data_IF_366563254374
#
_entry.id   IF_366563254374
#
_cell.length_a   1.000
_cell.length_b   1.000
_cell.length_c   1.000
_cell.angle_alpha   90.00
_cell.angle_beta   90.00
_cell.angle_gamma   90.00
#
_symmetry.space_group_name_H-M   'P 1'
#
loop_
_entity.id
_entity.type
_entity.pdbx_description
1 polymer ?
#
# COMPACT_ATOMS: atom_id res chain seq x y z
N UNK A 1 14.93 -13.68 -11.55
CA UNK A 1 13.79 -13.68 -11.88
C UNK A 1 13.25 -12.31 -11.80
N UNK A 2 11.77 -11.96 -11.85
CA UNK A 2 11.36 -10.37 -11.65
C UNK A 2 10.83 -10.67 -10.44
N UNK A 3 10.89 -9.12 -9.70
CA UNK A 3 10.42 -8.86 -8.26
C UNK A 3 11.15 -8.88 -7.24
N UNK A 4 10.76 -8.36 -6.21
CA UNK A 4 11.39 -7.89 -4.91
C UNK A 4 12.21 -10.35 -4.34
N UNK A 5 12.98 -10.19 -3.49
CA UNK A 5 13.75 -11.30 -2.61
C UNK A 5 13.46 -11.95 -2.34
N UNK A 6 13.33 -13.00 -0.92
CA UNK A 6 12.80 -13.97 -0.20
C UNK A 6 12.65 -12.55 1.07
N UNK A 7 13.89 -11.78 1.31
CA UNK A 7 14.04 -11.07 2.31
C UNK A 7 13.10 -9.82 2.22
N UNK A 8 13.11 -9.11 1.47
CA UNK A 8 11.87 -8.16 1.09
C UNK A 8 10.49 -9.08 0.77
N UNK A 9 10.25 -10.12 0.44
CA UNK A 9 9.11 -10.51 0.71
C UNK A 9 8.56 -11.03 1.76
N UNK A 10 9.44 -11.89 2.83
CA UNK A 10 8.83 -11.76 3.87
C UNK A 10 8.83 -10.28 4.86
N UNK A 11 9.88 -9.56 4.87
CA UNK A 11 9.72 -8.56 5.26
C UNK A 11 8.58 -7.41 5.42
N UNK A 12 7.98 -7.37 3.82
CA UNK A 12 6.96 -6.51 3.79
C UNK A 12 6.01 -7.41 3.85
N UNK A 13 5.81 -9.10 4.12
CA UNK A 13 4.58 -9.43 4.38
C UNK A 13 4.12 -9.06 6.10
N UNK A 14 5.38 -9.15 6.81
CA UNK A 14 4.82 -8.88 8.18
C UNK A 14 5.18 -7.07 8.11
N UNK A 15 3.26 -6.75 8.47
CA UNK A 15 3.28 -5.12 8.36
C UNK A 15 3.67 -4.33 9.57
N UNK A 16 4.31 -5.08 11.17
CA UNK A 16 4.54 -4.48 12.11
C UNK A 16 6.28 -4.59 11.37
N UNK A 17 6.95 -5.11 10.92
CA UNK A 17 8.29 -5.11 10.72
C UNK A 17 8.26 -4.05 9.56
N UNK A 18 7.53 -4.31 8.74
CA UNK A 18 7.59 -3.24 7.56
C UNK A 18 7.33 -2.06 8.02
N UNK A 19 6.68 -1.85 8.94
CA UNK A 19 6.56 -0.49 9.50
C UNK A 19 7.60 -0.08 10.82
N UNK A 20 7.77 -0.64 11.34
CA UNK A 20 9.45 -0.47 12.10
C UNK A 20 10.23 -0.04 11.17
N UNK A 21 11.09 -0.50 9.80
CA UNK A 21 11.72 -0.38 8.91
C UNK A 21 10.94 1.25 8.15
N UNK A 22 9.73 1.44 7.95
CA UNK A 22 9.19 2.92 7.56
C UNK A 22 9.35 4.00 8.97
N UNK A 23 9.12 3.39 10.34
CA UNK A 23 9.58 4.93 11.41
C UNK A 23 11.31 4.96 11.26
N UNK A 24 12.05 3.72 11.16
CA UNK A 24 13.66 4.04 11.65
C UNK A 24 14.11 5.01 10.60
N UNK A 25 13.13 4.77 9.11
CA UNK A 25 13.49 5.90 8.02
C UNK A 25 12.76 6.99 8.05
N UNK A 26 12.05 7.49 8.81
CA UNK A 26 11.40 8.57 9.22
C UNK A 26 10.56 8.70 8.14
N UNK A 27 10.07 7.25 7.57
CA UNK A 27 8.71 7.48 7.11
C UNK A 27 7.20 7.31 7.26
N UNK A 28 6.16 8.29 7.24
CA UNK A 28 5.47 8.24 8.18
C UNK A 28 4.45 7.23 8.02
N UNK A 29 3.61 6.46 9.31
CA UNK A 29 3.06 5.23 9.15
C UNK A 29 2.02 5.43 10.32
N UNK A 30 0.78 5.20 10.36
CA UNK A 30 0.31 5.48 12.12
C UNK A 30 0.67 4.26 13.13
N UNK A 31 0.49 5.14 14.26
CA UNK A 31 1.24 4.69 15.38
C UNK A 31 0.06 3.25 16.09
N UNK A 32 0.77 2.15 15.81
CA UNK A 32 0.49 1.05 16.02
C UNK A 32 1.37 0.38 17.52
N UNK A 33 0.40 -0.51 17.94
CA UNK A 33 0.81 -2.18 18.34
C UNK A 33 0.56 -3.19 18.52
N UNK A 34 0.95 -4.61 18.56
CA UNK A 34 0.67 -5.93 18.28
C UNK A 34 0.82 -6.95 19.94
N UNK A 35 -0.54 -7.40 19.64
CA UNK A 35 -0.68 -8.41 20.48
C UNK A 35 -1.79 -9.64 20.60
N UNK A 36 -1.31 -10.50 20.87
CA UNK A 36 -2.01 -12.07 20.47
C UNK A 36 -3.17 -12.18 21.63
N UNK A 37 -2.87 -11.48 22.59
CA UNK A 37 -4.01 -11.29 24.17
C UNK A 37 -4.78 -10.23 23.99
N UNK A 38 -5.89 -10.42 24.23
CA UNK A 38 -6.90 -9.02 23.76
C UNK A 38 -7.40 -8.51 25.33
N UNK A 39 -6.56 -8.79 26.61
CA UNK A 39 -6.29 -7.81 27.63
C UNK A 39 -5.23 -7.08 27.70
N UNK A 40 -4.27 -7.77 26.57
CA UNK A 40 -3.23 -5.87 26.59
C UNK A 40 -3.88 -5.16 26.35
N UNK A 41 -4.79 -5.42 25.46
CA UNK A 41 -5.25 -3.99 25.25
C UNK A 41 -5.79 -2.72 26.41
N UNK A 42 -5.73 -3.24 27.35
CA UNK A 42 -6.29 -2.20 28.56
C UNK A 42 -4.80 -1.23 28.79
N UNK A 43 -3.71 -1.67 28.46
CA UNK A 43 -2.17 -1.45 28.78
C UNK A 43 -1.37 -0.67 27.66
N UNK A 44 -1.37 -1.57 26.82
CA UNK A 44 -0.99 -1.00 25.25
C UNK A 44 -1.67 0.19 24.60
N UNK A 45 -2.87 0.14 24.89
CA UNK A 45 -4.09 1.47 24.25
C UNK A 45 -3.50 2.90 24.53
N UNK A 46 -2.32 3.25 24.26
CA UNK A 46 -1.84 5.16 24.31
C UNK A 46 -2.30 5.62 23.22
N UNK A 47 -2.26 5.04 22.15
CA UNK A 47 -3.09 6.48 20.86
C UNK A 47 -4.47 6.38 20.77
N UNK A 48 -5.11 5.55 21.27
CA UNK A 48 -6.66 6.25 21.86
C UNK A 48 -7.22 5.77 20.49
N UNK A 49 -9.00 6.01 20.53
CA UNK A 49 -9.77 5.81 19.33
C UNK A 49 -10.00 6.90 18.65
N UNK A 50 -10.64 6.59 17.24
CA UNK A 50 -10.72 5.16 16.70
C UNK A 50 -9.37 4.62 16.11
N UNK A 51 -9.50 2.94 16.67
CA UNK A 51 -8.45 2.16 16.54
C UNK A 51 -9.10 1.23 15.06
N UNK A 52 -7.90 0.71 14.41
CA UNK A 52 -8.46 -0.26 12.95
C UNK A 52 -7.16 -1.57 13.43
N UNK A 53 -8.00 -2.84 13.62
CA UNK A 53 -7.62 -4.09 13.75
C UNK A 53 -6.85 -4.54 12.75
N UNK A 54 -6.26 -5.53 12.34
CA UNK A 54 -5.72 -6.02 11.02
C UNK A 54 -4.92 -7.18 11.73
N UNK A 55 -4.77 -8.20 10.11
CA UNK A 55 -4.19 -9.32 10.38
C UNK A 55 -2.67 -8.90 10.00
N UNK A 56 -1.86 -9.66 10.94
CA UNK A 56 -0.37 -8.93 10.62
C UNK A 56 0.20 -9.79 9.22
N UNK A 57 0.02 -10.68 8.94
CA UNK A 57 0.75 -11.68 7.64
C UNK A 57 -0.03 -11.39 6.66
N UNK A 58 -1.56 -11.12 6.60
CA UNK A 58 -2.24 -11.58 5.12
C UNK A 58 -2.14 -10.13 4.42
N UNK A 59 -2.52 -10.59 3.29
CA UNK A 59 -2.73 -9.43 2.44
C UNK A 59 -4.53 -9.15 1.57
N UNK A 60 -5.00 -8.41 0.83
CA UNK A 60 -6.03 -8.18 0.53
C UNK A 60 -7.21 -8.06 0.49
N UNK A 61 -6.84 -7.34 2.28
CA UNK A 61 -8.12 -7.13 3.26
C UNK A 61 -8.84 -8.17 4.00
N UNK A 62 -7.93 -9.16 3.71
CA UNK A 62 -8.63 -10.82 4.67
C UNK A 62 -8.61 -10.03 5.96
N UNK A 63 -9.41 -10.94 6.14
CA UNK A 63 -9.94 -10.16 7.87
C UNK A 63 -10.04 -8.67 8.13
N UNK A 64 -10.45 -7.96 6.97
CA UNK A 64 -11.03 -6.56 7.32
C UNK A 64 -12.25 -6.93 6.86
N UNK A 65 -13.20 -6.23 7.86
CA UNK A 65 -14.92 -5.43 7.91
C UNK A 65 -15.13 -4.58 8.48
N UNK A 66 -16.22 -3.66 8.47
CA UNK A 66 -16.52 -2.98 8.95
C UNK A 66 -16.28 -2.85 10.67
N UNK A 67 -16.30 -3.74 11.25
CA UNK A 67 -16.12 -4.74 12.83
C UNK A 67 -14.45 -4.15 13.22
N UNK A 68 -13.47 -4.19 11.79
CA UNK A 68 -12.20 -4.12 12.07
C UNK A 68 -12.15 -2.65 12.64
N UNK A 69 -12.61 -1.27 12.34
CA UNK A 69 -12.77 -0.12 13.41
C UNK A 69 -13.35 0.03 13.96
N UNK A 70 -12.65 0.06 15.34
CA UNK A 70 -13.30 -0.66 16.29
C UNK A 70 -12.65 0.98 17.57
N UNK A 71 -13.70 1.56 18.80
CA UNK A 71 -14.61 3.08 19.05
C UNK A 71 -14.06 2.90 20.70
N UNK A 72 -13.92 1.46 21.08
CA UNK A 72 -14.12 1.82 22.43
C UNK A 72 -13.10 -0.39 22.79
N UNK A 73 -12.69 0.13 23.79
CA UNK A 73 -12.00 -0.92 24.56
C UNK A 73 -12.89 -2.38 24.18
N UNK A 74 -14.02 -2.74 24.73
CA UNK A 74 -14.57 -3.80 23.96
C UNK A 74 -15.02 -4.14 23.09
N UNK A 75 -14.81 -3.30 21.90
CA UNK A 75 -14.67 -3.65 20.40
C UNK A 75 -13.11 -4.59 20.05
N UNK A 76 -12.65 -3.47 20.88
CA UNK A 76 -10.81 -3.75 20.84
C UNK A 76 -11.01 -4.84 21.01
N UNK A 77 -11.36 -5.42 21.96
CA UNK A 77 -10.61 -6.62 22.32
C UNK A 77 -11.20 -7.84 22.38
N UNK A 78 -13.16 -7.82 21.44
CA UNK A 78 -13.33 -8.67 20.49
C UNK A 78 -13.03 -8.64 19.25
N UNK A 79 -12.18 -7.79 18.67
CA UNK A 79 -11.83 -7.62 17.32
C UNK A 79 -10.35 -8.45 17.39
N UNK A 80 -9.45 -8.41 18.19
CA UNK A 80 -8.60 -8.69 18.53
C UNK A 80 -8.17 -10.34 18.65
N UNK A 81 -9.04 -10.92 19.32
CA UNK A 81 -9.58 -12.00 19.67
C UNK A 81 -9.82 -12.69 18.62
N UNK A 82 -10.98 -12.32 17.35
CA UNK A 82 -11.34 -12.59 16.47
C UNK A 82 -9.93 -12.97 15.69
N UNK A 83 -8.97 -11.97 15.39
CA UNK A 83 -8.02 -12.42 14.66
C UNK A 83 -7.14 -13.49 14.80
N UNK A 84 -6.96 -13.50 16.38
CA UNK A 84 -6.07 -14.35 17.25
C UNK A 84 -6.71 -16.21 16.85
N UNK A 85 -8.48 -16.03 16.91
CA UNK A 85 -8.58 -17.46 16.70
C UNK A 85 -8.98 -17.59 15.59
N UNK A 86 -9.16 -16.85 14.65
CA UNK A 86 -9.43 -17.12 13.05
C UNK A 86 -8.28 -17.43 12.31
N UNK A 87 -7.49 -16.82 12.63
CA UNK A 87 -5.78 -16.42 11.63
C UNK A 87 -4.34 -17.39 12.55
N UNK A 88 -4.87 -17.46 13.92
CA UNK A 88 -3.81 -18.12 14.26
C UNK A 88 -2.23 -17.32 14.40
N UNK A 89 -3.03 -15.66 14.70
CA UNK A 89 -1.56 -14.72 14.82
C UNK A 89 -1.93 -13.77 15.32
N UNK A 90 -0.87 -12.63 16.13
CA UNK A 90 -1.14 -11.53 16.77
C UNK A 90 -1.88 -10.19 15.69
N UNK A 91 -2.83 -10.06 16.36
CA UNK A 91 -3.22 -8.66 16.21
C UNK A 91 -2.67 -7.71 15.54
N UNK A 92 -2.44 -6.45 14.82
CA UNK A 92 -2.14 -5.32 14.31
C UNK A 92 -3.00 -4.31 14.89
N UNK A 93 -2.73 -4.11 15.76
CA UNK A 93 -3.97 -2.51 16.13
C UNK A 93 -3.26 -1.22 15.75
N UNK A 94 -4.03 -0.43 14.80
CA UNK A 94 -3.24 1.18 14.19
C UNK A 94 -4.17 1.99 14.46
N UNK A 95 -3.76 2.97 15.05
CA UNK A 95 -4.63 4.82 14.83
C UNK A 95 -5.53 4.56 13.74
N UNK A 96 -6.45 4.64 13.25
CA UNK A 96 -7.09 4.83 12.21
C UNK A 96 -7.56 6.28 12.06
N UNK A 97 -6.95 6.23 10.16
CA UNK A 97 -6.34 7.58 9.56
C UNK A 97 -7.59 8.06 8.72
N UNK A 98 -8.89 8.78 9.18
CA UNK A 98 -9.60 8.97 8.24
C UNK A 98 -9.12 10.31 7.64
N UNK A 99 -9.64 9.78 6.32
CA UNK A 99 -9.40 10.77 4.73
C UNK A 99 -9.19 10.03 3.91
N UNK A 100 -8.55 10.40 2.46
CA UNK A 100 -8.64 9.69 1.43
C UNK A 100 -7.44 8.36 1.29
N UNK A 101 -8.09 7.39 0.20
CA UNK A 101 -6.74 6.35 0.04
C UNK A 101 -6.63 6.49 -1.52
N UNK A 102 -5.01 6.15 -1.53
CA UNK A 102 -4.40 6.37 -2.37
C UNK A 102 -3.29 5.29 -2.66
N UNK A 103 -3.02 4.76 -4.16
CA UNK A 103 -2.26 3.85 -4.18
C UNK A 103 -1.16 4.20 -5.45
N UNK A 104 -0.16 3.91 -5.44
CA UNK A 104 0.88 3.99 -6.39
C UNK A 104 1.95 2.89 -6.76
N UNK A 105 2.19 2.46 -8.09
CA UNK A 105 2.86 1.78 -8.48
C UNK A 105 4.22 2.62 -8.42
N UNK A 106 5.44 1.69 -8.13
CA UNK A 106 6.84 2.08 -8.53
C UNK A 106 7.63 0.66 -9.26
N UNK A 107 8.21 1.41 -10.45
CA UNK A 107 8.49 0.59 -11.21
C UNK A 107 10.25 1.17 -10.96
N UNK A 108 11.14 0.22 -11.47
CA UNK A 108 12.74 0.36 -11.51
C UNK A 108 13.32 -0.20 -9.96
N UNK A 109 14.62 0.36 -10.03
CA UNK A 109 15.54 -0.54 -9.15
C UNK A 109 16.78 0.25 -8.54
N UNK A 110 16.82 0.49 -7.76
CA UNK A 110 17.69 1.74 -7.09
C UNK A 110 17.38 3.08 -7.50
N UNK A 111 18.55 3.79 -7.57
CA UNK A 111 18.50 5.21 -8.02
C UNK A 111 17.24 5.46 -9.12
N UNK A 112 17.14 4.53 -10.18
CA UNK A 112 16.32 4.75 -10.99
C UNK A 112 14.95 4.65 -10.90
N UNK A 113 14.75 3.97 -9.26
CA UNK A 113 13.08 3.45 -8.91
C UNK A 113 12.36 4.99 -9.39
N UNK A 114 11.22 5.02 -10.13
CA UNK A 114 10.25 5.61 -10.17
C UNK A 114 8.61 5.42 -9.54
N UNK A 115 7.94 6.41 -9.30
CA UNK A 115 6.74 6.40 -8.93
C UNK A 115 5.79 6.82 -10.34
N UNK A 116 4.96 5.45 -10.62
CA UNK A 116 3.87 6.13 -11.49
C UNK A 116 2.89 7.44 -10.95
N UNK A 117 1.80 7.12 -12.15
CA UNK A 117 0.28 8.46 -11.83
C UNK A 117 -0.21 7.53 -10.35
N UNK A 118 -0.58 8.41 -9.38
CA UNK A 118 -1.17 8.27 -8.52
C UNK A 118 -2.66 7.79 -8.70
N UNK A 119 -3.17 6.92 -7.99
CA UNK A 119 -4.24 6.23 -7.98
C UNK A 119 -5.21 6.48 -6.90
N UNK A 120 -5.97 7.08 -7.45
CA UNK A 120 -6.90 7.39 -5.82
C UNK A 120 -8.60 6.27 -5.81
N UNK A 121 -8.33 5.71 -5.02
CA UNK A 121 -9.53 4.74 -4.60
C UNK A 121 -11.21 5.65 -4.34
N UNK A 122 -12.06 5.09 -4.31
CA UNK A 122 -13.32 5.95 -4.59
C UNK A 122 -14.45 4.42 -4.40
N UNK A 123 -15.00 4.37 -3.15
CA UNK A 123 -16.13 3.89 -2.94
C UNK A 123 -17.43 4.74 -2.93
N UNK A 124 -18.69 3.42 -3.27
CA UNK A 124 -19.86 4.48 -4.03
C UNK A 124 -19.48 5.81 -4.52
N UNK A 125 -18.73 6.01 -5.69
CA UNK A 125 -18.49 7.47 -6.16
C UNK A 125 -17.88 8.77 -4.62
N UNK A 126 -17.30 7.77 -3.41
CA UNK A 126 -17.23 8.86 -2.56
C UNK A 126 -15.18 8.59 -2.24
N UNK A 127 -14.49 9.77 -2.26
CA UNK A 127 -13.35 9.40 -2.60
C UNK A 127 -12.42 10.28 -1.06
N UNK A 128 -13.68 10.73 0.01
CA UNK A 128 -13.30 10.38 1.32
C UNK A 128 -14.44 9.44 1.66
N UNK A 129 -14.36 8.30 2.33
CA UNK A 129 -15.35 7.46 2.85
C UNK A 129 -15.49 7.71 3.81
N UNK A 130 -14.69 8.61 5.06
CA UNK A 130 -14.80 9.21 6.56
C UNK A 130 -14.32 7.70 7.26
N UNK A 131 -15.23 7.02 7.17
CA UNK A 131 -15.00 6.49 8.79
C UNK A 131 -15.18 4.44 7.91
N UNK A 132 -15.87 4.58 7.07
CA UNK A 132 -15.58 3.45 6.01
C UNK A 132 -14.26 2.62 5.98
N UNK A 133 -14.09 1.25 6.17
CA UNK A 133 -12.79 0.76 5.65
C UNK A 133 -12.96 0.11 4.55
N UNK A 134 -12.09 -0.02 3.22
CA UNK A 134 -11.81 -0.93 2.21
C UNK A 134 -11.94 -2.60 2.77
N UNK A 135 -12.72 -2.73 2.24
CA UNK A 135 -13.08 -4.33 2.98
C UNK A 135 -13.01 -5.34 1.43
N UNK A 136 -12.63 -6.37 1.72
CA UNK A 136 -12.73 -7.42 0.70
C UNK A 136 -14.04 -7.54 -0.11
N UNK A 137 -14.59 -6.98 0.31
CA UNK A 137 -16.64 -7.12 -0.17
C UNK A 137 -16.50 -6.25 -0.82
N UNK A 138 -15.95 -5.19 -0.97
CA UNK A 138 -16.02 -3.61 -1.85
C UNK A 138 -15.44 -4.27 -2.82
N UNK A 139 -14.26 -5.09 -2.70
CA UNK A 139 -13.46 -5.81 -4.52
C UNK A 139 -14.30 -6.47 -5.55
N UNK A 140 -15.61 -6.90 -5.04
CA UNK A 140 -16.17 -7.79 -5.88
C UNK A 140 -17.63 -7.34 -6.61
N UNK A 141 -18.22 -6.42 -5.56
CA UNK A 141 -19.67 -5.88 -5.39
C UNK A 141 -19.68 -4.69 -6.55
N UNK A 142 -18.37 -3.97 -7.10
CA UNK A 142 -18.62 -3.00 -7.92
C UNK A 142 -18.56 -1.57 -7.74
N UNK A 143 -18.57 -1.50 -6.00
CA UNK A 143 -18.88 -0.55 -5.40
C UNK A 143 -17.25 0.56 -5.58
N UNK A 144 -16.30 -0.20 -5.71
CA UNK A 144 -14.89 0.33 -5.82
C UNK A 144 -14.52 0.94 -7.44
N UNK A 145 -14.25 2.15 -7.26
CA UNK A 145 -13.62 2.78 -9.01
C UNK A 145 -12.08 3.84 -8.08
N UNK A 146 -11.60 3.56 -9.75
CA UNK A 146 -10.64 3.99 -9.30
C UNK A 146 -10.21 4.88 -10.16
N UNK A 147 -9.84 6.46 -9.59
CA UNK A 147 -9.41 7.39 -10.59
C UNK A 147 -7.63 7.64 -10.84
N UNK A 148 -7.47 7.82 -12.44
CA UNK A 148 -6.41 7.52 -12.64
C UNK A 148 -5.91 8.48 -13.83
N UNK A 149 -5.47 9.54 -13.61
CA UNK A 149 -4.75 10.12 -12.78
C UNK A 149 -5.68 10.43 -12.02
N UNK A 150 -5.20 10.63 -10.27
CA UNK A 150 -5.59 11.23 -9.23
C UNK A 150 -5.92 12.34 -9.36
N UNK A 151 -7.25 13.27 -8.90
CA UNK A 151 -7.52 14.60 -9.13
C UNK A 151 -7.69 15.42 -7.91
N UNK A 152 -6.63 15.03 -7.49
CA UNK A 152 -5.12 15.94 -6.24
C UNK A 152 -4.72 16.86 -6.62
N UNK A 153 -3.87 17.92 -5.87
CA UNK A 153 -3.19 18.96 -6.59
C UNK A 153 -1.75 18.05 -7.02
N UNK A 154 -1.36 18.88 -7.36
CA UNK A 154 0.58 18.81 -8.08
C UNK A 154 1.34 18.07 -7.09
N UNK A 155 1.07 19.34 -5.72
CA UNK A 155 2.33 19.22 -4.57
C UNK A 155 1.89 17.83 -3.74
N UNK A 156 0.61 17.66 -3.69
CA UNK A 156 0.32 16.41 -2.48
C UNK A 156 0.56 14.64 -3.86
N UNK A 157 0.42 15.12 -5.47
CA UNK A 157 1.01 14.11 -5.95
C UNK A 157 2.34 13.68 -5.81
N UNK A 158 3.92 14.98 -6.01
CA UNK A 158 5.05 14.44 -6.21
C UNK A 158 5.03 14.12 -4.63
N UNK A 159 4.43 15.02 -3.77
CA UNK A 159 4.88 14.26 -2.19
C UNK A 159 3.95 12.58 -1.89
N UNK A 160 3.52 12.18 -2.57
CA UNK A 160 2.78 11.19 -2.52
C UNK A 160 3.51 9.81 -3.52
N UNK A 161 4.18 10.16 -5.00
CA UNK A 161 5.24 9.87 -5.21
C UNK A 161 6.58 9.80 -4.64
N UNK A 162 6.88 11.01 -4.33
CA UNK A 162 8.14 10.97 -3.42
C UNK A 162 8.52 9.46 -2.63
N UNK A 163 7.27 10.13 -2.03
CA UNK A 163 7.43 8.84 -0.24
C UNK A 163 7.51 7.59 -0.48
N UNK A 164 6.33 7.10 -2.45
CA UNK A 164 6.64 5.66 -2.23
C UNK A 164 7.72 5.63 -3.08
N UNK A 165 8.79 5.92 -3.21
CA UNK A 165 9.92 6.01 -3.88
C UNK A 165 10.88 5.63 -2.78
N UNK A 166 10.51 6.49 -1.69
CA UNK A 166 11.07 5.90 -0.43
C UNK A 166 11.31 4.76 0.27
N UNK A 167 10.02 4.38 0.11
CA UNK A 167 9.28 3.16 1.33
C UNK A 167 9.75 1.93 0.44
N UNK A 168 9.59 2.30 -1.31
CA UNK A 168 10.50 1.01 -2.13
C UNK A 168 11.46 0.59 -1.84
N UNK A 169 12.82 2.03 -1.78
CA UNK A 169 14.47 1.46 -1.24
C UNK A 169 14.13 1.34 0.28
N UNK A 170 13.23 1.67 0.83
CA UNK A 170 13.77 1.48 2.70
C UNK A 170 13.31 0.23 2.71
N UNK A 171 13.08 -0.80 1.95
CA UNK A 171 12.43 -2.23 2.14
C UNK A 171 13.58 -3.30 0.86
N UNK A 172 14.64 -2.44 0.49
CA UNK A 172 15.19 -3.07 -0.80
C UNK A 172 14.48 -3.49 -1.93
N UNK A 173 13.03 -3.14 -2.12
CA UNK A 173 12.07 -3.09 -3.40
C UNK A 173 13.07 -3.74 -4.99
N UNK A 174 12.67 -4.77 -5.34
CA UNK A 174 12.98 -4.72 -6.76
C UNK A 174 11.91 -4.59 -7.88
N UNK A 175 12.48 -4.11 -8.96
CA UNK A 175 11.75 -3.70 -10.64
C UNK A 175 10.02 -3.78 -10.38
N UNK A 176 9.38 -3.59 -9.29
CA UNK A 176 8.34 -3.37 -9.10
C UNK A 176 7.28 -3.55 -7.69
N UNK A 177 6.78 -2.98 -7.43
CA UNK A 177 5.80 -2.33 -6.17
C UNK A 177 4.49 -1.83 -6.21
N UNK A 178 3.98 -2.14 -5.27
CA UNK A 178 2.34 -1.02 -4.91
C UNK A 178 2.39 -0.87 -3.80
N UNK A 179 2.59 0.80 -3.06
CA UNK A 179 2.87 1.59 -2.33
C UNK A 179 1.11 2.36 -2.27
N UNK A 180 0.32 1.57 -0.68
CA UNK A 180 -0.75 2.26 -0.41
C UNK A 180 -0.76 3.37 0.46
N UNK A 181 -1.44 4.29 0.98
CA UNK A 181 -1.56 5.09 1.74
C UNK A 181 -2.79 5.38 1.86
N UNK A 182 -3.19 6.56 3.02
CA UNK A 182 -4.00 7.34 3.12
C UNK A 182 -3.65 8.67 3.63
N UNK A 183 -4.19 9.67 3.39
CA UNK A 183 -4.13 10.79 3.33
C UNK A 183 -5.02 11.55 4.57
N UNK A 184 -4.22 12.17 5.55
CA UNK A 184 -5.57 12.30 6.14
C UNK A 184 -6.68 13.45 6.16
N UNK A 185 -7.51 13.95 7.27
CA UNK A 185 -7.63 15.86 6.67
C UNK A 185 -7.32 16.92 6.79
N UNK A 186 -5.81 16.87 7.20
CA UNK A 186 -4.67 17.83 7.20
C UNK A 186 -4.10 17.71 5.63
N UNK A 187 -4.22 16.60 5.07
CA UNK A 187 -3.11 16.34 3.65
C UNK A 187 -1.92 15.70 3.95
N UNK A 188 -1.87 14.93 5.31
CA UNK A 188 -0.79 14.35 5.99
C UNK A 188 -1.01 13.15 5.11
N UNK A 189 0.05 12.54 4.39
CA UNK A 189 0.03 11.14 4.14
C UNK A 189 1.01 10.59 5.15
N UNK A 190 -0.15 8.98 5.03
CA UNK A 190 0.55 7.80 5.90
C UNK A 190 0.64 6.65 5.08
N UNK A 191 1.63 5.65 4.95
CA UNK A 191 1.66 4.44 4.50
C UNK A 191 1.03 3.45 5.54
N UNK A 192 0.47 3.07 4.18
CA UNK A 192 -0.44 1.66 4.84
C UNK A 192 0.64 0.22 5.03
N UNK A 193 0.43 0.71 3.87
CA UNK A 193 1.89 -1.32 3.52
C UNK A 193 2.65 -0.78 2.02
N UNK A 194 3.23 -1.89 1.56
CA UNK A 194 4.14 -1.77 0.38
C UNK A 194 3.63 -3.37 0.11
N UNK A 195 3.18 -3.79 -1.04
CA UNK A 195 2.89 -4.93 -1.76
C UNK A 195 4.32 -5.09 -2.82
N UNK A 196 5.75 -6.06 -2.70
CA UNK A 196 5.86 -5.77 -3.96
C UNK A 196 6.01 -6.95 -4.93
N UNK A 197 4.83 -7.95 -4.76
CA UNK A 197 4.16 -8.85 -5.28
C UNK A 197 2.25 -8.57 -5.65
N UNK A 198 2.15 -7.28 -6.98
CA UNK A 198 1.03 -7.02 -6.51
C UNK A 198 0.29 -7.38 -7.66
N UNK A 199 -1.03 -7.54 -7.39
CA UNK A 199 -2.29 -8.27 -8.45
C UNK A 199 -1.73 -7.19 -10.09
N UNK A 200 -1.91 -8.23 -11.23
CA UNK A 200 -1.95 -7.75 -12.34
C UNK A 200 -3.28 -8.18 -12.68
N UNK A 201 -4.38 -7.93 -11.80
CA UNK A 201 -6.06 -8.08 -12.36
C UNK A 201 -5.86 -6.66 -13.41
N UNK A 202 -7.53 -7.16 -14.08
CA UNK A 202 -8.02 -5.41 -14.92
C UNK A 202 -8.09 -4.86 -13.76
N UNK A 203 -8.04 -4.57 -12.56
CA UNK A 203 -8.71 -2.98 -11.95
C UNK A 203 -7.28 -3.19 -11.03
N UNK A 204 -6.61 -3.61 -11.36
CA UNK A 204 -5.45 -3.15 -10.46
C UNK A 204 -4.51 -2.45 -11.02
N UNK A 205 -3.58 -1.29 -10.18
CA UNK A 205 -2.83 -0.19 -10.57
C UNK A 205 -2.35 -0.33 -11.74
N UNK A 206 -1.54 -1.74 -11.65
CA UNK A 206 -1.03 -1.98 -12.97
C UNK A 206 -1.31 -2.42 -14.54
N UNK A 207 -2.83 -2.16 -14.41
CA UNK A 207 -3.83 -2.05 -15.60
C UNK A 207 -3.74 -0.57 -15.89
N UNK A 208 -4.06 -0.06 -15.04
CA UNK A 208 -4.88 1.31 -14.88
C UNK A 208 -3.77 2.79 -15.13
N UNK A 209 -2.81 2.54 -14.43
CA UNK A 209 -1.80 3.59 -14.85
C UNK A 209 -0.99 3.60 -16.45
N UNK A 210 -0.83 2.41 -17.27
CA UNK A 210 -0.16 2.68 -18.09
C UNK A 210 -1.67 3.40 -19.08
N UNK A 211 -2.47 3.77 -19.32
CA UNK A 211 -3.45 4.22 -19.66
C UNK A 211 -3.45 5.77 -19.98
N UNK A 212 -2.76 6.02 -18.52
CA UNK A 212 -2.40 7.63 -18.47
C UNK A 212 -1.47 7.87 -19.62
N UNK A 213 -0.73 7.37 -20.00
CA UNK A 213 0.00 7.43 -21.43
C UNK A 213 -0.22 6.97 -22.53
N UNK A 214 -1.37 6.26 -22.73
CA UNK A 214 -1.96 5.62 -24.11
C UNK A 214 -1.04 4.10 -23.97
N UNK A 215 0.10 3.48 -23.31
CA UNK A 215 0.71 2.00 -23.37
C UNK A 215 -0.20 1.40 -22.93
N UNK A 216 -0.40 0.32 -23.22
CA UNK A 216 -0.76 -1.08 -23.35
C UNK A 216 -0.09 -1.86 -21.85
N UNK A 217 -1.22 -3.03 -21.17
CA UNK A 217 -0.67 -3.53 -20.33
C UNK A 217 0.67 -4.84 -20.79
N UNK A 218 0.87 -5.12 -21.94
CA UNK A 218 1.55 -5.99 -22.32
C UNK A 218 3.15 -5.18 -22.76
N UNK A 219 3.06 -3.61 -22.72
CA UNK A 219 4.14 -3.12 -22.66
C UNK A 219 4.31 -2.63 -21.29
N UNK A 220 3.69 -2.82 -19.91
CA UNK A 220 3.92 -2.43 -19.19
C UNK A 220 4.83 -3.64 -18.33
N UNK A 221 4.29 -4.80 -18.67
CA UNK A 221 4.77 -6.66 -18.45
C UNK A 221 6.12 -6.52 -19.07
N UNK A 222 6.07 -6.24 -20.62
CA UNK A 222 7.86 -6.15 -21.54
C UNK A 222 8.47 -4.53 -20.32
N UNK A 223 8.30 -3.82 -19.96
CA UNK A 223 8.57 -2.79 -19.39
C UNK A 223 9.35 -3.65 -17.60
N UNK A 224 8.66 -4.14 -16.78
CA UNK A 224 8.71 -5.03 -15.86
C UNK A 224 9.63 -5.76 -16.43
N UNK A 225 9.89 -6.91 -17.38
CA UNK A 225 10.56 -7.73 -17.75
C UNK A 225 12.40 -7.23 -17.80
N UNK A 226 12.18 -6.11 -18.63
CA UNK A 226 13.30 -5.56 -19.28
C UNK A 226 13.64 -4.80 -17.94
N UNK A 227 13.66 -4.36 -16.45
CA UNK A 227 13.76 -4.38 -14.96
C UNK A 227 14.70 -4.92 -15.17
N UNK A 228 14.03 -6.30 -14.85
CA UNK A 228 14.92 -7.70 -14.59
C UNK A 228 15.63 -7.97 -15.20
N UNK A 229 15.71 -7.79 -16.49
CA UNK A 229 16.46 -8.21 -17.46
C UNK A 229 17.73 -7.24 -17.39
N UNK A 230 17.91 -5.89 -17.65
CA UNK A 230 18.64 -4.93 -16.73
C UNK A 230 19.70 -5.56 -15.46
N UNK A 231 18.91 -5.58 -14.45
CA UNK A 231 19.39 -5.93 -13.10
C UNK A 231 20.38 -6.81 -13.32
N UNK A 232 20.12 -8.19 -13.96
CA UNK A 232 20.83 -9.03 -14.11
C UNK A 232 22.00 -9.32 -15.27
N UNK A 233 22.28 -7.76 -15.72
CA UNK A 233 23.35 -7.62 -16.95
C UNK A 233 22.65 -8.25 -18.21
N UNK A 234 21.61 -8.73 -18.23
CA UNK A 234 21.10 -9.51 -19.62
C UNK A 234 21.07 -8.85 -20.74
N UNK A 235 21.03 -7.58 -20.32
CA UNK A 235 20.26 -6.73 -21.92
C UNK A 235 21.33 -5.04 -21.04
N UNK A 236 21.95 -4.08 -22.21
CA UNK A 236 22.33 -3.03 -22.46
C UNK A 236 21.71 -2.21 -20.93
N UNK A 237 22.88 -2.03 -20.22
CA UNK A 237 23.02 -0.50 -19.23
C UNK A 237 21.93 0.46 -19.83
N UNK A 238 22.08 1.21 -20.72
CA UNK A 238 21.88 1.74 -21.70
C UNK A 238 20.15 1.86 -22.23
N UNK A 239 19.88 0.28 -22.00
CA UNK A 239 18.54 0.08 -22.73
C UNK A 239 17.59 1.27 -22.10
N UNK A 240 16.81 2.11 -23.03
CA UNK A 240 15.80 3.00 -22.52
C UNK A 240 14.54 2.15 -22.16
N UNK A 241 14.15 2.14 -20.47
CA UNK A 241 13.19 1.32 -20.01
C UNK A 241 12.36 2.22 -19.63
N UNK A 242 12.57 3.38 -19.73
CA UNK A 242 10.82 4.50 -19.71
C UNK A 242 10.77 4.84 -21.13
N UNK A 243 9.94 5.31 -22.03
CA UNK A 243 8.85 5.81 -22.96
C UNK A 243 9.92 7.42 -22.40
N UNK A 244 10.57 7.99 -23.42
CA UNK A 244 11.09 9.32 -23.38
C UNK A 244 10.16 10.33 -23.30
N UNK A 245 10.86 11.02 -22.12
CA UNK A 245 10.13 12.42 -21.32
C UNK A 245 8.28 12.55 -21.84
N UNK A 246 7.85 12.17 -22.70
CA UNK A 246 6.38 13.13 -23.35
C UNK A 246 5.10 12.09 -22.44
N UNK A 247 5.43 11.26 -21.70
CA UNK A 247 4.69 10.93 -20.94
C UNK A 247 4.01 11.40 -19.88
N UNK A 248 5.22 12.23 -18.96
CA UNK A 248 5.38 12.41 -17.68
C UNK A 248 5.16 14.08 -17.55
N UNK A 249 4.76 15.15 -18.44
CA UNK A 249 4.92 16.29 -18.34
C UNK A 249 2.65 16.05 -18.42
#
# INVERSE_FOLDING_TARGET
FVGADALTLGLTLDKVVAKQVFLGEGIPTAEFFSTDNPDDAETLNTIGYPLIVKTRHEGSSKGITEESKVNNLEELKKRIRFVVENYNQPALVEKFISGQEFTIAVLGNGEEAQAMPVVQTSINGQKDFEDKVYTNRNIYDGSVKYLCPAPVSAELTKTLQNLAVQVFRAVDCRDLARVDFRVDKKGQPYVLEINPLPSFDVEDVFHLFPKCFGASFEETIKLILNLALKRYNLIDKNFPIFYQQELMA
#
